data_IF_338265617564
#
_entry.id   IF_338265617564
#
_cell.length_a   1.000
_cell.length_b   1.000
_cell.length_c   1.000
_cell.angle_alpha   90.00
_cell.angle_beta   90.00
_cell.angle_gamma   90.00
#
_symmetry.space_group_name_H-M   'P 1'
#
loop_
_entity.id
_entity.type
_entity.pdbx_description
1 polymer ?
#
# COMPACT_ATOMS: atom_id res chain seq x y z
N UNK A 1 -47.03 -41.46 55.96
CA UNK A 1 -45.78 -41.84 56.32
C UNK A 1 -44.27 -41.32 55.79
N UNK A 2 -43.53 -40.65 56.24
CA UNK A 2 -43.23 -40.35 57.84
C UNK A 2 -41.67 -39.58 57.49
N UNK A 3 -42.40 -38.40 58.02
CA UNK A 3 -40.68 -37.77 59.18
C UNK A 3 -39.54 -37.77 58.78
N UNK A 4 -38.89 -36.82 58.43
CA UNK A 4 -37.28 -37.03 58.25
C UNK A 4 -36.60 -35.19 58.63
N UNK A 5 -36.85 -35.07 59.82
CA UNK A 5 -36.17 -34.46 60.68
C UNK A 5 -34.23 -34.52 60.92
N UNK A 6 -34.21 -33.53 60.53
CA UNK A 6 -32.37 -33.08 60.90
C UNK A 6 -31.92 -31.68 61.05
N UNK A 7 -31.75 -31.02 62.29
CA UNK A 7 -31.54 -29.98 62.61
C UNK A 7 -30.35 -30.16 62.96
N UNK A 8 -29.74 -29.08 63.75
CA UNK A 8 -28.61 -28.78 64.40
C UNK A 8 -27.33 -29.70 63.56
N UNK A 9 -26.48 -28.79 63.77
CA UNK A 9 -25.71 -27.74 64.40
C UNK A 9 -24.56 -26.66 63.59
N UNK A 10 -24.19 -25.60 64.14
CA UNK A 10 -23.10 -24.07 63.99
C UNK A 10 -21.91 -24.82 63.96
N UNK A 11 -21.42 -24.09 62.88
CA UNK A 11 -19.82 -23.99 63.00
C UNK A 11 -19.69 -22.52 62.92
N UNK A 12 -19.28 -21.59 64.13
CA UNK A 12 -18.96 -20.59 64.22
C UNK A 12 -17.46 -20.81 63.74
N UNK A 13 -16.87 -20.01 62.49
CA UNK A 13 -15.52 -19.92 62.79
C UNK A 13 -15.01 -18.69 62.02
N UNK A 14 -15.19 -17.71 63.71
CA UNK A 14 -14.40 -16.49 63.85
C UNK A 14 -12.66 -16.82 63.67
N UNK A 15 -12.42 -16.78 62.24
CA UNK A 15 -11.46 -16.34 61.39
C UNK A 15 -10.83 -14.82 60.89
N UNK A 16 -10.28 -14.44 62.48
CA UNK A 16 -9.20 -13.63 62.42
C UNK A 16 -8.80 -12.40 61.55
N UNK A 17 -9.89 -11.58 61.26
CA UNK A 17 -9.59 -10.49 60.79
C UNK A 17 -8.19 -10.63 61.04
N UNK A 18 -7.38 -10.19 59.30
CA UNK A 18 -6.05 -9.55 59.62
C UNK A 18 -5.88 -8.17 60.04
N UNK A 19 -5.20 -7.82 61.03
CA UNK A 19 -4.73 -6.10 61.46
C UNK A 19 -4.39 -5.23 60.32
N UNK A 20 -4.87 -4.04 59.93
CA UNK A 20 -4.47 -3.36 58.89
C UNK A 20 -3.16 -2.71 59.66
N UNK A 21 -1.42 -3.08 58.78
CA UNK A 21 -0.85 -2.54 59.71
C UNK A 21 -1.35 -0.85 59.13
N UNK A 22 -1.51 -0.06 60.43
CA UNK A 22 -1.66 1.73 60.54
C UNK A 22 0.17 1.63 60.40
N UNK A 23 0.73 1.88 59.25
CA UNK A 23 2.28 2.09 59.02
C UNK A 23 2.20 3.12 58.18
N UNK A 24 2.62 4.69 58.35
CA UNK A 24 2.92 5.38 57.27
C UNK A 24 3.88 5.12 56.13
N UNK A 25 3.64 5.55 55.17
CA UNK A 25 4.76 5.11 53.68
C UNK A 25 4.00 6.29 53.05
N UNK A 26 4.02 6.95 53.08
CA UNK A 26 4.02 8.09 51.97
C UNK A 26 4.63 8.44 50.64
N UNK A 27 6.01 7.73 50.63
CA UNK A 27 7.30 7.55 49.87
C UNK A 27 6.46 6.87 48.97
N UNK A 28 6.14 5.50 48.32
CA UNK A 28 5.95 4.46 47.53
C UNK A 28 4.85 4.74 46.40
N UNK A 29 4.22 5.62 47.20
CA UNK A 29 3.19 6.15 45.93
C UNK A 29 3.48 7.23 44.82
N UNK A 30 4.44 7.46 45.35
CA UNK A 30 5.23 8.48 43.63
C UNK A 30 5.79 7.53 42.82
N UNK A 31 6.64 6.62 43.29
CA UNK A 31 7.42 5.46 42.60
C UNK A 31 6.63 5.28 41.59
N UNK A 32 5.60 4.72 41.76
CA UNK A 32 4.34 4.38 41.23
C UNK A 32 4.10 4.85 39.89
N UNK A 33 3.45 6.32 39.99
CA UNK A 33 3.23 7.20 39.12
C UNK A 33 4.47 8.08 38.29
N UNK A 34 5.52 7.83 38.97
CA UNK A 34 6.82 8.22 37.76
C UNK A 34 6.97 6.89 37.21
N UNK A 35 6.71 5.59 37.46
CA UNK A 35 6.72 4.06 36.65
C UNK A 35 6.00 4.44 35.58
N UNK A 36 4.58 4.50 35.55
CA UNK A 36 3.84 4.61 34.46
C UNK A 36 3.72 5.76 33.61
N UNK A 37 3.86 7.19 34.35
CA UNK A 37 4.12 8.10 33.67
C UNK A 37 5.07 7.93 32.54
N UNK A 38 6.25 7.63 33.00
CA UNK A 38 7.50 7.42 32.20
C UNK A 38 7.30 6.19 30.93
N UNK A 39 6.35 4.96 31.01
CA UNK A 39 6.05 4.52 30.24
C UNK A 39 5.67 4.74 29.08
N UNK A 40 4.67 5.41 29.45
CA UNK A 40 3.59 6.39 28.76
C UNK A 40 4.69 7.56 27.70
N UNK A 41 5.30 8.33 28.45
CA UNK A 41 6.14 9.29 27.51
C UNK A 41 6.92 8.19 26.53
N UNK A 42 7.71 7.14 26.93
CA UNK A 42 8.34 6.16 25.80
C UNK A 42 7.30 5.69 24.77
N UNK A 43 6.22 5.51 24.95
CA UNK A 43 5.45 5.21 24.04
C UNK A 43 5.08 6.39 23.14
N UNK A 44 4.81 7.02 23.02
CA UNK A 44 4.40 8.67 22.76
C UNK A 44 5.84 8.92 21.81
N UNK A 45 6.79 8.61 22.16
CA UNK A 45 8.46 8.95 21.92
C UNK A 45 8.61 8.07 20.35
N UNK A 46 8.45 6.76 20.90
CA UNK A 46 8.53 5.84 19.85
C UNK A 46 6.96 6.08 18.69
N UNK A 47 6.28 6.23 19.05
CA UNK A 47 4.97 6.64 18.25
C UNK A 47 5.01 8.18 17.34
N UNK A 48 5.68 8.67 17.78
CA UNK A 48 6.29 9.89 16.72
C UNK A 48 7.56 9.37 15.96
N UNK A 49 8.31 9.05 17.19
CA UNK A 49 9.23 8.23 16.00
C UNK A 49 9.19 7.38 14.58
N UNK A 50 7.96 6.42 14.97
CA UNK A 50 7.21 5.63 14.04
C UNK A 50 6.86 6.32 13.12
N UNK A 51 6.14 7.48 13.02
CA UNK A 51 5.27 8.31 12.16
C UNK A 51 6.50 8.92 11.49
N UNK A 52 7.28 9.72 12.43
CA UNK A 52 8.25 10.54 11.26
C UNK A 52 9.12 9.89 10.39
N UNK A 53 9.51 8.07 10.75
CA UNK A 53 9.98 7.46 9.93
C UNK A 53 8.90 6.64 8.84
N UNK A 54 7.70 6.58 9.01
CA UNK A 54 7.02 6.29 8.39
C UNK A 54 7.10 7.27 6.72
N UNK A 55 6.84 8.69 7.53
CA UNK A 55 6.70 9.61 6.52
C UNK A 55 7.86 9.56 6.12
N UNK A 56 9.00 9.87 6.14
CA UNK A 56 10.50 9.60 5.93
C UNK A 56 10.85 8.98 4.63
N UNK A 57 9.94 7.82 4.46
CA UNK A 57 9.45 6.86 3.08
C UNK A 57 9.08 7.49 2.34
N UNK A 58 8.05 7.68 2.21
CA UNK A 58 7.51 8.69 0.78
C UNK A 58 8.05 10.07 0.78
N UNK A 59 8.56 10.38 -0.56
CA UNK A 59 8.91 11.44 -1.32
C UNK A 59 7.76 12.03 -2.18
N UNK A 60 7.06 13.17 -1.78
CA UNK A 60 6.24 13.74 -2.41
C UNK A 60 6.91 14.90 -3.18
N UNK A 61 8.28 15.08 -3.54
CA UNK A 61 8.96 15.58 -4.30
C UNK A 61 8.30 15.40 -6.15
N UNK A 62 7.87 15.92 -6.68
CA UNK A 62 7.91 15.27 -8.06
C UNK A 62 8.85 14.96 -8.92
N UNK A 63 9.75 16.00 -8.81
CA UNK A 63 11.00 15.52 -9.36
C UNK A 63 11.83 14.49 -9.07
N UNK A 64 11.93 14.44 -7.75
CA UNK A 64 13.02 12.82 -7.15
C UNK A 64 11.36 11.48 -7.19
N UNK A 65 10.07 11.41 -7.68
CA UNK A 65 9.37 10.92 -7.93
C UNK A 65 9.73 10.27 -9.61
N UNK A 66 10.02 11.56 -10.03
CA UNK A 66 10.00 11.00 -11.45
C UNK A 66 11.32 10.26 -11.76
N UNK A 67 12.43 10.70 -10.75
CA UNK A 67 13.46 10.07 -11.46
C UNK A 67 13.27 8.62 -10.58
N UNK A 68 12.70 8.07 -9.55
CA UNK A 68 12.91 6.84 -9.29
C UNK A 68 11.44 6.17 -10.24
N UNK A 69 10.73 7.20 -10.98
CA UNK A 69 10.14 5.95 -11.71
C UNK A 69 10.57 5.83 -13.18
N UNK A 70 11.61 6.39 -13.56
CA UNK A 70 12.90 6.51 -14.30
C UNK A 70 14.41 5.16 -14.25
N UNK A 71 13.70 4.89 -13.06
CA UNK A 71 14.75 4.09 -12.09
C UNK A 71 14.09 2.81 -12.30
N UNK A 72 12.50 2.03 -12.25
CA UNK A 72 11.70 1.51 -12.21
C UNK A 72 11.15 0.50 -13.55
N UNK A 73 11.04 2.07 -14.44
CA UNK A 73 10.91 1.77 -15.98
C UNK A 73 11.04 3.34 -16.67
N UNK A 74 11.93 3.01 -17.64
CA UNK A 74 12.34 4.40 -18.14
C UNK A 74 10.59 4.41 -19.39
N UNK A 75 10.33 5.10 -19.14
CA UNK A 75 8.80 5.87 -19.95
C UNK A 75 8.77 7.17 -19.73
N UNK A 76 7.74 7.95 -20.39
CA UNK A 76 7.35 9.26 -20.46
C UNK A 76 6.31 9.21 -19.44
N UNK A 77 5.64 10.25 -18.72
CA UNK A 77 4.57 10.55 -17.98
C UNK A 77 3.74 11.09 -19.26
N UNK A 78 2.31 10.66 -18.97
CA UNK A 78 1.34 11.07 -20.27
C UNK A 78 1.14 12.71 -19.68
N UNK A 79 0.74 13.53 -20.73
CA UNK A 79 0.56 14.54 -21.21
C UNK A 79 -0.35 14.83 -19.83
N UNK A 80 -0.84 16.17 -18.92
CA UNK A 80 -1.15 16.64 -18.18
C UNK A 80 -1.25 16.05 -16.64
N UNK A 81 0.15 15.03 -16.47
CA UNK A 81 0.12 14.09 -15.44
C UNK A 81 1.28 14.41 -15.08
N UNK A 82 1.62 14.12 -14.17
CA UNK A 82 2.96 14.47 -13.06
C UNK A 82 3.15 13.28 -11.45
N UNK A 83 4.22 13.05 -11.87
CA UNK A 83 4.80 12.21 -10.15
C UNK A 83 4.71 12.51 -9.14
N UNK A 84 3.48 12.03 -8.33
CA UNK A 84 3.04 12.58 -7.37
C UNK A 84 3.75 12.15 -5.83
N UNK A 85 3.91 10.89 -5.75
CA UNK A 85 4.15 10.15 -4.73
C UNK A 85 4.92 8.79 -5.18
N UNK A 86 6.55 8.83 -4.40
CA UNK A 86 7.42 7.64 -4.42
C UNK A 86 7.56 7.00 -3.01
N UNK A 87 7.73 5.71 -3.34
CA UNK A 87 8.13 5.14 -2.09
C UNK A 87 9.41 4.35 -2.45
N UNK A 88 9.95 3.98 -1.44
CA UNK A 88 11.14 2.63 -1.48
C UNK A 88 10.52 2.03 -0.02
N UNK A 89 10.56 1.24 -0.38
CA UNK A 89 9.76 -0.08 0.91
C UNK A 89 11.32 -1.12 1.22
N UNK A 90 11.96 -0.75 1.91
CA UNK A 90 13.68 -1.40 2.02
C UNK A 90 13.29 -3.09 2.68
N UNK A 91 11.98 -2.77 3.51
CA UNK A 91 12.01 -4.49 3.93
C UNK A 91 12.06 -5.21 2.74
N UNK A 92 11.67 -4.97 1.60
CA UNK A 92 11.53 -6.10 0.14
C UNK A 92 12.13 -5.27 -1.06
N UNK A 93 13.01 -4.61 -0.64
CA UNK A 93 13.68 -3.30 -1.63
C UNK A 93 12.83 -3.22 -2.95
N UNK A 94 11.47 -2.55 -2.35
CA UNK A 94 10.58 -2.88 -3.65
C UNK A 94 10.80 -1.15 -3.68
N UNK A 95 9.57 -0.56 -4.75
CA UNK A 95 9.57 0.70 -4.99
C UNK A 95 7.81 0.90 -6.00
N UNK A 96 7.51 2.12 -5.32
CA UNK A 96 6.50 2.27 -6.33
C UNK A 96 6.27 3.77 -6.60
N UNK A 97 5.06 4.17 -7.58
CA UNK A 97 5.15 5.53 -8.08
C UNK A 97 4.03 5.35 -8.47
N UNK A 98 3.24 6.71 -8.23
CA UNK A 98 2.13 7.02 -8.63
C UNK A 98 1.88 8.65 -8.97
N UNK A 99 1.39 8.52 -10.05
CA UNK A 99 1.31 9.75 -11.52
C UNK A 99 -0.07 10.01 -11.46
N UNK A 100 -0.20 11.53 -11.08
CA UNK A 100 -1.54 11.58 -11.10
C UNK A 100 -1.71 13.14 -12.08
N UNK A 101 -2.79 13.67 -12.64
CA UNK A 101 -2.93 14.78 -12.64
C UNK A 101 -2.59 15.94 -12.34
N UNK A 102 -2.02 16.55 -12.99
CA UNK A 102 -1.47 18.10 -12.68
C UNK A 102 -2.26 18.73 -12.09
N UNK A 103 -1.71 19.63 -10.76
CA UNK A 103 -2.59 20.16 -9.59
C UNK A 103 -3.84 19.27 -8.61
N UNK A 104 -3.97 18.33 -8.83
CA UNK A 104 -4.58 17.48 -7.66
C UNK A 104 -3.62 17.15 -6.51
N UNK A 105 -4.02 17.58 -5.74
CA UNK A 105 -3.61 17.43 -4.25
C UNK A 105 -3.79 15.97 -3.60
N UNK A 106 -3.25 15.29 -3.54
CA UNK A 106 -2.99 13.80 -2.53
C UNK A 106 -2.74 14.48 -1.49
N UNK A 107 -3.48 15.42 -0.65
CA UNK A 107 -3.46 15.69 0.75
C UNK A 107 -4.49 14.97 1.47
N UNK A 108 -4.14 13.81 2.10
CA UNK A 108 -4.98 12.62 3.24
C UNK A 108 -6.04 12.08 2.34
N UNK A 109 -6.85 11.36 2.93
CA UNK A 109 -8.14 10.96 2.86
C UNK A 109 -8.73 11.55 1.80
N UNK A 110 -8.68 12.34 1.08
CA UNK A 110 -9.91 13.30 0.08
C UNK A 110 -10.18 12.21 -1.07
N UNK A 111 -11.76 12.22 -0.86
CA UNK A 111 -12.18 11.42 -1.66
C UNK A 111 -12.22 11.44 -3.35
N UNK A 112 -11.94 12.81 -3.32
CA UNK A 112 -11.29 13.40 -4.87
C UNK A 112 -10.33 13.00 -5.25
N UNK A 113 -9.59 12.38 -4.79
CA UNK A 113 -8.31 11.42 -5.13
C UNK A 113 -8.82 10.26 -6.57
N UNK A 114 -9.75 10.32 -6.31
CA UNK A 114 -10.12 8.60 -6.77
C UNK A 114 -11.48 9.45 -8.11
N UNK A 115 -11.59 10.62 -7.89
CA UNK A 115 -12.34 11.49 -9.32
C UNK A 115 -11.80 11.34 -10.87
N UNK A 116 -10.61 11.15 -10.63
CA UNK A 116 -9.81 11.22 -11.85
C UNK A 116 -8.90 9.85 -11.86
N UNK A 117 -8.45 9.52 -13.06
CA UNK A 117 -7.28 8.64 -13.56
C UNK A 117 -6.19 8.80 -12.72
N UNK A 118 -5.71 7.65 -12.31
CA UNK A 118 -4.23 7.85 -11.31
C UNK A 118 -3.64 6.72 -11.96
N UNK A 119 -2.11 7.01 -12.28
CA UNK A 119 -1.46 5.23 -12.39
C UNK A 119 -0.45 5.11 -11.18
N UNK A 120 0.04 3.80 -11.47
CA UNK A 120 0.87 3.22 -9.95
C UNK A 120 1.64 2.45 -10.92
N UNK A 121 3.48 2.75 -10.79
CA UNK A 121 3.85 1.46 -11.49
C UNK A 121 4.73 1.37 -10.11
N UNK A 122 4.75 0.10 -10.23
CA UNK A 122 5.73 -0.59 -8.55
C UNK A 122 6.33 -1.61 -9.56
N UNK A 123 7.39 -1.73 -8.58
CA UNK A 123 8.61 -2.66 -9.08
C UNK A 123 9.28 -3.77 -7.43
N UNK A 124 8.96 -4.80 -7.49
CA UNK A 124 9.01 -5.74 -6.43
C UNK A 124 10.30 -6.93 -6.84
N UNK A 125 11.18 -6.71 -6.34
CA UNK A 125 12.26 -7.91 -7.00
C UNK A 125 12.17 -8.98 -6.27
N UNK A 126 12.24 -9.97 -7.47
CA UNK A 126 12.19 -11.35 -6.72
C UNK A 126 10.26 -11.89 -6.91
N UNK A 127 9.95 -10.94 -6.71
CA UNK A 127 8.39 -11.30 -7.13
C UNK A 127 7.84 -12.06 -8.47
N UNK A 128 7.12 -12.77 -8.27
CA UNK A 128 6.39 -13.84 -9.10
C UNK A 128 5.20 -13.52 -9.80
N UNK A 129 4.82 -13.38 -10.89
CA UNK A 129 3.64 -13.23 -11.20
C UNK A 129 2.43 -13.48 -10.68
N UNK A 130 2.35 -14.57 -10.35
CA UNK A 130 1.34 -14.94 -9.27
C UNK A 130 1.50 -14.22 -8.37
N UNK A 131 2.52 -14.22 -7.38
CA UNK A 131 2.63 -13.21 -6.22
C UNK A 131 1.98 -12.21 -6.05
N UNK A 132 2.42 -11.19 -7.41
CA UNK A 132 1.76 -9.67 -7.65
C UNK A 132 0.36 -10.19 -7.80
N UNK A 133 -0.34 -10.93 -8.34
CA UNK A 133 -1.74 -11.40 -8.54
C UNK A 133 -2.42 -11.25 -7.66
N UNK A 134 -1.75 -12.12 -6.55
CA UNK A 134 -2.40 -12.55 -4.99
C UNK A 134 -2.52 -10.88 -4.37
N UNK A 135 -1.55 -10.41 -4.29
CA UNK A 135 -1.18 -8.71 -4.10
C UNK A 135 -2.26 -7.67 -4.58
N UNK A 136 -2.26 -8.29 -5.48
CA UNK A 136 -3.47 -7.08 -6.12
C UNK A 136 -5.01 -7.54 -5.98
N UNK A 137 -4.64 -8.61 -5.71
CA UNK A 137 -6.42 -9.33 -5.14
C UNK A 137 -6.60 -9.07 -3.50
N UNK A 138 -5.46 -8.92 -2.92
CA UNK A 138 -6.01 -8.04 -1.88
C UNK A 138 -5.76 -6.14 -1.59
N UNK A 139 -5.38 -5.79 -2.59
CA UNK A 139 -5.49 -4.21 -2.82
C UNK A 139 -6.44 -3.32 -3.52
N UNK A 140 -7.50 -4.53 -3.98
CA UNK A 140 -8.97 -4.08 -4.06
C UNK A 140 -8.94 -4.30 -5.34
N UNK A 141 -8.13 -5.00 -6.22
CA UNK A 141 -8.69 -5.64 -7.74
C UNK A 141 -8.90 -7.38 -7.20
N UNK A 142 -10.45 -6.81 -6.73
CA UNK A 142 -11.44 -8.52 -6.22
C UNK A 142 -12.48 -8.67 -4.82
N UNK A 143 -12.70 -9.60 -4.64
CA UNK A 143 -13.93 -9.25 -3.96
C UNK A 143 -13.49 -8.75 -2.20
N UNK A 144 -13.46 -7.73 -1.93
CA UNK A 144 -13.19 -6.96 -0.52
C UNK A 144 -15.05 -6.77 -0.20
N UNK A 145 -14.65 -6.82 1.64
CA UNK A 145 -15.95 -6.86 2.18
C UNK A 145 -16.70 -5.27 1.93
N UNK A 146 -16.09 -4.41 1.13
CA UNK A 146 -16.21 -3.02 0.77
C UNK A 146 -16.62 -2.69 -0.55
N UNK A 147 -16.07 -3.75 -1.93
CA UNK A 147 -15.91 -3.42 -2.95
C UNK A 147 -17.03 -4.94 -3.81
N UNK A 148 -17.44 -4.31 -4.69
CA UNK A 148 -18.20 -5.86 -5.53
C UNK A 148 -17.58 -5.80 -6.74
N UNK A 149 -16.71 -6.55 -7.43
CA UNK A 149 -16.29 -6.64 -8.52
C UNK A 149 -17.48 -7.12 -9.58
N UNK A 150 -18.15 -6.21 -10.39
CA UNK A 150 -18.71 -6.62 -11.44
C UNK A 150 -18.22 -7.00 -12.83
N UNK A 151 -16.95 -7.13 -13.13
CA UNK A 151 -16.51 -7.20 -14.14
C UNK A 151 -14.98 -7.58 -14.07
N UNK A 152 -14.36 -8.85 -14.49
CA UNK A 152 -13.19 -8.71 -14.38
C UNK A 152 -12.97 -9.54 -15.93
N UNK A 153 -11.96 -8.85 -16.14
CA UNK A 153 -11.90 -9.61 -18.26
C UNK A 153 -10.35 -9.50 -18.60
N UNK A 154 -9.64 -10.11 -18.78
CA UNK A 154 -8.10 -9.99 -19.65
C UNK A 154 -8.17 -8.84 -20.42
N UNK A 155 -7.21 -8.20 -21.32
CA UNK A 155 -7.47 -7.31 -21.88
C UNK A 155 -6.30 -7.34 -23.00
N UNK A 156 -6.23 -7.33 -23.68
CA UNK A 156 -4.76 -6.40 -24.62
C UNK A 156 -5.15 -5.07 -25.16
N UNK A 157 -4.01 -4.04 -25.12
CA UNK A 157 -3.67 -2.80 -25.99
C UNK A 157 -2.16 -3.11 -26.40
N UNK A 158 -2.46 -2.56 -27.40
CA UNK A 158 -1.31 -2.43 -28.43
C UNK A 158 -1.26 -0.92 -28.45
N UNK A 159 0.37 -0.44 -27.77
CA UNK A 159 0.97 0.77 -27.96
C UNK A 159 2.61 0.92 -28.07
N UNK A 160 2.53 2.09 -28.75
CA UNK A 160 4.26 1.75 -28.94
C UNK A 160 4.63 0.78 -30.15
N UNK A 161 3.84 0.32 -30.88
CA UNK A 161 4.40 -1.24 -31.86
C UNK A 161 4.78 -2.52 -30.91
N UNK A 162 3.97 -2.60 -29.53
CA UNK A 162 4.11 -3.83 -28.37
C UNK A 162 2.28 -3.99 -28.39
N UNK A 163 2.41 -5.38 -27.78
CA UNK A 163 0.96 -5.43 -27.04
C UNK A 163 1.15 -5.97 -25.70
N UNK A 164 0.46 -5.20 -24.85
CA UNK A 164 0.78 -5.24 -23.46
C UNK A 164 -0.85 -6.35 -23.25
N UNK A 165 -0.52 -7.23 -22.77
CA UNK A 165 -1.68 -8.57 -21.83
C UNK A 165 -1.88 -7.74 -20.40
N UNK A 166 -3.01 -7.76 -20.03
CA UNK A 166 -3.15 -7.24 -18.54
C UNK A 166 -4.77 -7.57 -18.25
N UNK A 167 -5.48 -7.42 -17.00
CA UNK A 167 -6.69 -7.56 -16.67
C UNK A 167 -6.78 -6.53 -16.40
N UNK A 168 -8.06 -6.20 -17.35
CA UNK A 168 -9.64 -5.06 -16.75
C UNK A 168 -10.39 -5.42 -15.59
N UNK A 169 -10.81 -4.68 -14.22
CA UNK A 169 -11.94 -5.14 -13.38
C UNK A 169 -12.72 -3.89 -13.53
N UNK A 170 -14.03 -4.17 -13.36
CA UNK A 170 -14.88 -2.78 -13.04
C UNK A 170 -15.35 -3.12 -11.76
N UNK A 171 -15.39 -2.38 -10.21
CA UNK A 171 -15.99 -2.19 -8.96
C UNK A 171 -16.93 -1.43 -8.69
N UNK A 172 -17.95 -1.63 -8.10
CA UNK A 172 -18.01 -0.62 -7.44
C UNK A 172 -18.05 -0.48 -5.63
N UNK A 173 -17.70 0.65 -5.77
CA UNK A 173 -17.80 0.81 -4.01
C UNK A 173 -18.90 1.15 -3.38
N UNK A 174 -19.04 0.62 -2.33
CA UNK A 174 -20.49 0.50 -1.29
C UNK A 174 -20.82 2.37 -1.02
N UNK A 175 -19.75 3.06 -1.09
CA UNK A 175 -20.04 4.15 -0.59
C UNK A 175 -20.86 5.23 -1.04
N UNK A 176 -20.27 5.88 -2.57
CA UNK A 176 -20.93 6.26 -3.80
C UNK A 176 -21.32 5.73 -5.06
N UNK A 177 -20.93 4.32 -4.60
CA UNK A 177 -21.32 3.88 -5.99
C UNK A 177 -21.22 3.73 -6.85
N UNK A 178 -20.30 4.72 -7.82
CA UNK A 178 -19.66 5.13 -8.85
C UNK A 178 -18.55 3.85 -9.55
N UNK A 179 -18.81 3.78 -10.52
CA UNK A 179 -18.36 2.02 -10.94
C UNK A 179 -16.71 2.65 -11.52
N UNK A 180 -15.47 2.13 -10.84
CA UNK A 180 -14.21 2.56 -11.22
C UNK A 180 -13.75 1.41 -12.03
N UNK A 181 -12.92 1.76 -12.98
CA UNK A 181 -11.97 0.90 -13.60
C UNK A 181 -10.94 1.06 -13.62
N UNK A 182 -10.16 -0.46 -13.18
CA UNK A 182 -8.97 -0.61 -12.70
C UNK A 182 -8.11 -1.59 -13.90
N UNK A 183 -7.30 -1.08 -14.63
CA UNK A 183 -6.08 -1.82 -15.46
C UNK A 183 -5.04 -2.13 -14.87
N UNK A 184 -4.54 -3.33 -14.86
CA UNK A 184 -3.48 -3.76 -14.29
C UNK A 184 -2.66 -5.06 -15.82
N UNK A 185 -1.20 -4.40 -15.90
CA UNK A 185 -0.54 -5.01 -16.91
C UNK A 185 0.98 -5.04 -16.13
N UNK A 186 1.28 -6.61 -15.71
CA UNK A 186 2.69 -6.96 -15.44
C UNK A 186 3.49 -6.87 -17.03
N UNK A 187 4.02 -6.02 -16.86
CA UNK A 187 5.24 -5.11 -18.10
C UNK A 187 6.69 -6.35 -17.70
N UNK A 188 7.13 -6.11 -16.97
CA UNK A 188 8.16 -7.53 -17.26
C UNK A 188 8.47 -8.11 -15.33
N UNK A 189 9.47 -9.33 -15.58
CA UNK A 189 9.47 -9.63 -13.99
C UNK A 189 9.93 -8.57 -12.56
N UNK A 190 8.94 -8.63 -11.95
CA UNK A 190 8.96 -7.74 -10.77
C UNK A 190 8.17 -6.26 -11.15
N UNK A 191 7.95 -6.35 -12.04
CA UNK A 191 7.36 -4.37 -12.10
C UNK A 191 6.31 -4.63 -12.82
N UNK A 192 5.14 -3.96 -12.83
CA UNK A 192 3.84 -3.96 -12.80
C UNK A 192 3.63 -1.86 -13.04
N UNK A 193 2.59 -2.26 -13.61
CA UNK A 193 1.86 -1.28 -14.18
C UNK A 193 -0.37 -1.08 -13.99
N UNK A 194 -0.81 -0.46 -12.59
CA UNK A 194 -1.60 -0.25 -12.63
C UNK A 194 -1.97 1.06 -13.36
N UNK A 195 -3.38 1.27 -13.04
CA UNK A 195 -4.30 2.45 -13.52
C UNK A 195 -5.90 2.69 -12.98
N UNK A 196 -6.31 3.15 -12.10
CA UNK A 196 -7.66 3.24 -11.58
C UNK A 196 -8.06 4.85 -12.20
N UNK A 197 -9.39 4.74 -12.20
CA UNK A 197 -10.28 5.71 -12.08
C UNK A 197 -11.66 5.51 -12.24
N UNK A 198 -12.26 6.66 -12.25
CA UNK A 198 -14.00 6.52 -12.43
C UNK A 198 -14.45 6.01 -13.80
N UNK A 199 -15.37 5.03 -14.39
CA UNK A 199 -14.98 4.39 -15.67
C UNK A 199 -15.59 5.62 -16.77
N UNK A 200 -16.61 6.48 -16.21
CA UNK A 200 -16.97 7.88 -17.07
C UNK A 200 -15.78 8.67 -17.88
N UNK A 201 -14.96 8.62 -16.74
CA UNK A 201 -14.02 9.76 -17.34
C UNK A 201 -12.06 8.91 -16.90
N UNK A 202 -12.39 7.96 -17.40
CA UNK A 202 -11.31 7.28 -17.64
C UNK A 202 -10.44 7.42 -18.65
N UNK A 203 -9.22 8.03 -18.28
CA UNK A 203 -8.04 8.53 -19.66
C UNK A 203 -7.69 7.42 -20.50
N UNK A 204 -8.02 7.01 -21.20
CA UNK A 204 -7.70 5.36 -21.89
C UNK A 204 -6.49 6.46 -22.92
N UNK A 205 -6.22 7.35 -23.15
CA UNK A 205 -5.71 7.87 -24.26
C UNK A 205 -4.10 8.43 -23.38
N UNK A 206 -4.44 8.82 -22.24
CA UNK A 206 -3.22 8.53 -21.09
C UNK A 206 -2.90 7.12 -20.90
N UNK A 207 -3.57 6.49 -20.76
CA UNK A 207 -2.97 5.03 -20.17
C UNK A 207 -2.03 4.36 -22.06
N UNK A 208 -2.92 4.51 -23.13
CA UNK A 208 -2.13 4.16 -24.10
C UNK A 208 -0.73 4.89 -24.46
N UNK A 209 -1.00 6.12 -23.97
CA UNK A 209 0.41 6.87 -24.24
C UNK A 209 1.38 6.46 -23.16
N UNK A 210 0.54 6.50 -21.95
CA UNK A 210 2.07 5.70 -21.13
C UNK A 210 2.36 4.27 -21.34
N UNK A 211 1.86 3.58 -21.93
CA UNK A 211 2.05 2.18 -22.09
C UNK A 211 3.31 2.57 -23.84
N UNK A 212 2.94 3.43 -24.41
CA UNK A 212 3.56 3.14 -25.72
C UNK A 212 4.96 3.52 -25.43
N UNK A 213 5.33 4.75 -24.07
CA UNK A 213 6.22 5.29 -23.95
C UNK A 213 7.33 4.16 -22.87
N UNK A 214 6.94 3.10 -22.72
CA UNK A 214 7.35 2.14 -22.24
C UNK A 214 8.24 1.48 -23.31
N UNK A 215 7.37 0.50 -24.17
CA UNK A 215 7.88 0.15 -24.90
C UNK A 215 8.78 0.91 -25.99
N UNK A 216 8.81 1.93 -26.24
CA UNK A 216 9.46 3.02 -26.84
C UNK A 216 11.03 2.72 -26.62
N UNK A 217 10.90 2.77 -25.44
CA UNK A 217 12.12 2.69 -24.52
C UNK A 217 12.87 1.22 -24.12
N UNK A 218 12.32 0.28 -23.94
CA UNK A 218 12.83 -1.38 -24.51
C UNK A 218 13.11 -2.01 -25.52
N UNK A 219 12.43 -1.20 -26.25
CA UNK A 219 12.82 -1.54 -27.86
C UNK A 219 14.41 -0.75 -28.33
N UNK A 220 14.98 0.19 -27.57
CA UNK A 220 15.66 0.72 -27.98
C UNK A 220 16.79 0.73 -27.43
N UNK A 221 16.71 -0.27 -25.75
CA UNK A 221 17.64 -0.99 -25.22
C UNK A 221 18.31 -1.82 -25.68
N UNK A 222 17.32 -2.95 -26.53
CA UNK A 222 17.26 -4.24 -26.73
C UNK A 222 18.23 -3.90 -28.24
N UNK A 223 18.24 -2.74 -28.74
CA UNK A 223 19.25 -2.37 -30.32
C UNK A 223 20.52 -2.17 -29.61
N UNK A 224 21.19 -1.95 -28.43
CA UNK A 224 22.32 -1.76 -27.69
C UNK A 224 22.84 -2.35 -27.41
N UNK A 225 23.09 -3.65 -27.92
CA UNK A 225 23.89 -4.78 -27.80
C UNK A 225 25.06 -4.67 -28.52
N UNK A 226 26.35 -4.95 -27.95
CA UNK A 226 27.66 -3.95 -28.47
C UNK A 226 28.28 -4.40 -29.92
N UNK A 227 28.65 -3.70 -30.70
CA UNK A 227 29.39 -4.33 -31.72
C UNK A 227 31.03 -5.12 -31.27
N UNK A 228 30.38 -6.02 -31.66
CA UNK A 228 31.63 -7.11 -31.77
C UNK A 228 32.46 -6.49 -31.85
N UNK A 229 33.59 -6.18 -31.01
CA UNK A 229 35.29 -6.09 -31.13
C UNK A 229 36.11 -6.92 -31.92
N UNK A 230 36.34 -6.43 -32.82
CA UNK A 230 37.03 -7.28 -34.08
C UNK A 230 38.37 -7.44 -33.74
N UNK A 231 38.49 -8.65 -33.44
CA UNK A 231 40.29 -9.28 -33.58
C UNK A 231 41.19 -8.72 -34.62
N UNK A 232 42.05 -8.30 -34.71
CA UNK A 232 42.95 -7.90 -35.57
C UNK A 232 43.96 -9.23 -35.64
N UNK A 233 43.95 -10.00 -37.03
CA UNK A 233 45.32 -10.67 -37.19
C UNK A 233 45.68 -9.98 -38.14
N UNK A 234 46.19 -10.71 -39.22
CA UNK A 234 47.46 -11.75 -38.98
C UNK A 234 48.69 -11.38 -38.11
#
# INVERSE_FOLDING_TARGET
MSEGFTSSETFDSEEKRPSRPKGQGLGCLGWSLIGCGGVLVVFVIAAIILVWYMKSLFVEDPVQAGKMLQEIVPCRVPEGYEPRMAMRIPIVDGSFVVIAPKGVAFAGSDEKAFDFTVFFVAHFPGATKEQLQVQLKQQGIGDGENVQVKDEAPVEIEAGGETFRGERAVSQGKGDGKPMVQYFFPLRAGVIMAAFGPEEKFDEAALKSFLGSIAEKDGNEAKAEPAKEAAPAP
#
